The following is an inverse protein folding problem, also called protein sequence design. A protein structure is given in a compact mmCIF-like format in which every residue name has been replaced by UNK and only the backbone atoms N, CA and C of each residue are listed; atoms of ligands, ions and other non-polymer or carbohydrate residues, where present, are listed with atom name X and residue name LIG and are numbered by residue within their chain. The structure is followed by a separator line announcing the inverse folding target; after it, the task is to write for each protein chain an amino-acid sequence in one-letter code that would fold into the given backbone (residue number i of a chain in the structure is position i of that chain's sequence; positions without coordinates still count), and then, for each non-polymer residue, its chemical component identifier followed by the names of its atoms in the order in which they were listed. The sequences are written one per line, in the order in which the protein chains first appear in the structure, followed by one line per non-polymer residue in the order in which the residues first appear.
data_IF_075012626085
#
_entry.id   IF_075012626085
#
_cell.length_a   1.000
_cell.length_b   1.000
_cell.length_c   1.000
_cell.angle_alpha   90.00
_cell.angle_beta   90.00
_cell.angle_gamma   90.00
#
_symmetry.space_group_name_H-M   'P 1'
#
loop_
_entity.id
_entity.type
_entity.pdbx_description
1 polymer ?
#
# COMPACT_ATOMS: atom_id res chain seq x y z
N UNK A 1 -18.33 -6.29 0.03
CA UNK A 1 -18.81 -7.31 1.09
C UNK A 1 -17.67 -7.63 2.05
N UNK A 2 -18.15 -7.89 3.37
CA UNK A 2 -16.78 -8.59 3.91
C UNK A 2 -17.61 -9.80 4.84
N UNK A 3 -16.57 -11.09 4.75
CA UNK A 3 -16.97 -12.29 5.17
C UNK A 3 -16.48 -12.30 6.76
N UNK A 4 -17.66 -13.11 7.66
CA UNK A 4 -17.03 -13.12 9.01
C UNK A 4 -16.67 -15.22 8.90
N UNK A 5 -15.93 -15.52 9.35
CA UNK A 5 -15.81 -16.75 9.31
C UNK A 5 -15.97 -17.18 11.12
N UNK A 6 -17.32 -17.92 11.34
CA UNK A 6 -17.90 -18.38 12.55
C UNK A 6 -17.79 -19.88 12.25
N UNK A 7 -16.90 -20.52 14.13
CA UNK A 7 -16.70 -21.73 14.04
C UNK A 7 -18.07 -22.47 14.11
N UNK A 8 -18.35 -23.64 13.18
CA UNK A 8 -19.34 -24.49 13.55
C UNK A 8 -19.41 -25.77 13.17
N UNK A 9 -19.59 -26.82 14.28
CA UNK A 9 -19.01 -27.84 14.20
C UNK A 9 -20.25 -28.87 13.94
N UNK A 10 -20.94 -28.52 12.79
CA UNK A 10 -22.45 -28.80 12.33
C UNK A 10 -22.03 -28.98 10.81
N UNK A 11 -21.15 -28.32 10.14
CA UNK A 11 -20.57 -28.39 9.02
C UNK A 11 -18.99 -29.27 8.72
N UNK A 12 -18.61 -29.97 7.61
CA UNK A 12 -18.08 -30.32 8.07
C UNK A 12 -16.25 -29.47 7.67
N UNK A 13 -16.54 -28.67 7.36
CA UNK A 13 -15.12 -27.62 7.17
C UNK A 13 -14.96 -26.91 8.61
N UNK A 14 -15.54 -27.72 9.82
CA UNK A 14 -15.60 -26.46 11.10
C UNK A 14 -16.02 -25.16 10.99
N UNK A 15 -15.92 -24.54 9.87
CA UNK A 15 -16.58 -23.15 9.72
C UNK A 15 -17.54 -22.68 8.40
N UNK A 16 -18.39 -21.95 8.97
CA UNK A 16 -19.05 -20.84 8.22
C UNK A 16 -18.88 -19.88 8.08
N UNK A 17 -18.93 -18.92 6.43
CA UNK A 17 -18.27 -17.84 6.41
C UNK A 17 -20.01 -17.56 6.11
N UNK A 18 -20.16 -15.97 6.72
CA UNK A 18 -21.24 -14.99 7.06
C UNK A 18 -20.68 -14.02 6.31
N UNK A 19 -22.11 -13.66 4.64
CA UNK A 19 -21.45 -12.95 4.11
C UNK A 19 -22.33 -11.42 4.71
N UNK A 20 -21.70 -10.38 4.62
CA UNK A 20 -21.89 -9.21 5.10
C UNK A 20 -21.83 -7.69 4.18
N UNK A 21 -22.82 -7.23 3.95
CA UNK A 21 -22.55 -6.21 2.83
C UNK A 21 -22.04 -4.70 3.36
N UNK A 22 -21.43 -4.33 2.43
CA UNK A 22 -20.83 -2.95 2.16
C UNK A 22 -21.52 -2.06 1.42
N UNK A 23 -21.46 -0.80 1.99
CA UNK A 23 -21.90 0.51 1.23
C UNK A 23 -21.30 0.51 -0.40
N UNK A 24 -22.16 0.60 -0.94
CA UNK A 24 -21.99 0.69 -2.59
C UNK A 24 -21.33 1.71 -3.20
N UNK A 25 -21.25 2.95 -2.59
CA UNK A 25 -20.18 3.91 -2.70
C UNK A 25 -18.81 3.76 -2.59
N UNK A 26 -18.61 3.02 -1.57
CA UNK A 26 -16.78 2.09 -1.29
C UNK A 26 -16.11 1.68 -2.19
N UNK A 27 -17.43 1.17 -3.32
CA UNK A 27 -16.35 0.69 -4.47
C UNK A 27 -15.71 1.60 -5.74
N UNK A 28 -14.34 0.90 -5.60
CA UNK A 28 -13.92 1.68 -6.76
C UNK A 28 -12.56 0.88 -6.90
N UNK A 29 -11.59 0.84 -7.82
CA UNK A 29 -10.01 0.25 -8.09
C UNK A 29 -9.28 0.62 -7.55
N UNK A 30 -8.30 0.29 -6.57
CA UNK A 30 -7.71 0.52 -5.66
C UNK A 30 -8.19 0.28 -4.31
N UNK A 31 -7.74 -0.60 -3.28
CA UNK A 31 -8.40 -0.90 -2.23
C UNK A 31 -6.87 -0.92 -0.95
N UNK A 32 -7.06 -0.05 0.46
CA UNK A 32 -6.22 -0.56 1.39
C UNK A 32 -6.72 -0.86 2.47
N UNK A 33 -6.21 -1.33 3.55
CA UNK A 33 -6.59 -1.14 4.55
C UNK A 33 -5.73 -0.99 5.89
N UNK A 34 -6.59 -0.75 7.13
CA UNK A 34 -5.36 -0.01 8.18
C UNK A 34 -6.14 0.73 9.23
N UNK A 35 -5.88 1.56 10.15
CA UNK A 35 -6.60 1.95 10.76
C UNK A 35 -6.27 3.87 10.77
N UNK A 36 -7.29 4.14 10.18
CA UNK A 36 -7.18 5.40 9.81
C UNK A 36 -7.51 6.56 10.56
N UNK A 37 -8.33 6.28 11.47
CA UNK A 37 -9.27 7.07 12.50
C UNK A 37 -8.58 6.90 13.46
N UNK A 38 -7.17 5.78 14.36
CA UNK A 38 -6.91 6.30 15.13
C UNK A 38 -7.75 4.97 16.64
N UNK A 39 -8.40 4.45 16.04
CA UNK A 39 -9.30 4.17 17.11
C UNK A 39 -8.92 2.50 17.32
N UNK A 40 -7.81 2.16 16.90
CA UNK A 40 -7.29 0.50 16.97
C UNK A 40 -8.17 -0.22 16.07
N UNK A 41 -8.80 0.03 15.56
CA UNK A 41 -9.57 -0.79 14.42
C UNK A 41 -9.66 -0.77 13.20
N UNK A 42 -9.06 -2.17 12.09
CA UNK A 42 -8.66 -1.83 10.44
C UNK A 42 -10.03 -1.22 9.84
N UNK A 43 -10.04 -0.05 9.45
CA UNK A 43 -10.90 0.31 8.25
C UNK A 43 -10.24 0.05 6.67
N UNK A 44 -11.45 -0.10 6.00
CA UNK A 44 -11.36 -0.33 4.64
C UNK A 44 -10.99 1.15 3.64
N UNK A 45 -9.88 1.24 2.77
CA UNK A 45 -9.68 2.55 1.61
C UNK A 45 -10.19 2.28 0.70
N UNK A 46 -10.90 3.21 0.22
CA UNK A 46 -10.95 3.15 -1.54
C UNK A 46 -10.87 4.26 -2.14
N UNK A 47 -10.47 4.66 -3.22
CA UNK A 47 -10.23 5.60 -3.88
C UNK A 47 -11.08 7.04 -3.45
N UNK A 48 -12.12 6.96 -2.56
CA UNK A 48 -13.00 8.36 -2.82
C UNK A 48 -13.16 8.72 -1.22
N UNK A 49 -12.32 7.72 -0.20
CA UNK A 49 -12.72 7.40 1.24
C UNK A 49 -12.21 6.08 1.72
N UNK A 50 -13.11 6.39 3.01
CA UNK A 50 -12.60 4.99 3.76
C UNK A 50 -13.86 4.89 4.55
N UNK A 51 -14.03 3.58 4.99
CA UNK A 51 -14.91 2.58 5.72
C UNK A 51 -14.78 2.27 6.83
N UNK A 52 -15.18 2.82 7.90
CA UNK A 52 -15.24 2.93 9.34
C UNK A 52 -15.26 1.77 10.11
N UNK A 53 -14.89 0.48 10.37
CA UNK A 53 -15.37 -0.23 11.24
C UNK A 53 -15.94 -0.12 12.24
N UNK A 54 -16.80 -0.85 12.88
CA UNK A 54 -17.79 -0.59 13.85
C UNK A 54 -17.21 -1.43 14.93
N UNK A 55 -17.62 -0.71 16.08
CA UNK A 55 -17.17 -1.36 17.39
C UNK A 55 -17.63 -2.84 17.69
N UNK A 56 -19.24 -3.12 17.17
CA UNK A 56 -19.83 -4.54 17.33
C UNK A 56 -19.79 -4.87 15.84
N UNK A 57 -20.40 -6.15 15.23
CA UNK A 57 -20.32 -6.36 14.32
C UNK A 57 -21.80 -6.45 13.61
N UNK A 58 -22.68 -6.19 14.50
CA UNK A 58 -23.97 -5.79 13.96
C UNK A 58 -24.53 -4.61 13.12
N UNK A 59 -23.20 -3.61 13.73
CA UNK A 59 -23.49 -2.12 13.28
C UNK A 59 -22.48 -1.96 12.13
N UNK A 60 -23.70 -1.23 10.83
CA UNK A 60 -23.08 -1.48 9.88
C UNK A 60 -21.78 -0.45 9.40
N UNK A 61 -21.07 -0.20 9.04
CA UNK A 61 -19.62 -0.03 8.17
C UNK A 61 -20.18 0.90 7.83
N UNK A 62 -19.38 2.90 8.60
CA UNK A 62 -19.76 3.76 8.14
C UNK A 62 -18.89 4.22 6.81
N UNK A 63 -19.42 4.53 5.93
CA UNK A 63 -19.01 5.28 4.68
C UNK A 63 -18.62 7.27 4.79
N UNK A 64 -16.99 7.62 4.94
CA UNK A 64 -16.50 9.02 4.85
C UNK A 64 -15.78 8.97 3.55
N UNK A 65 -16.91 10.08 3.04
CA UNK A 65 -16.59 10.57 1.52
C UNK A 65 -15.54 11.40 1.57
N UNK A 66 -14.24 11.70 2.17
CA UNK A 66 -13.48 12.58 2.84
C UNK A 66 -12.20 12.98 1.79
N UNK A 67 -11.82 12.22 0.20
CA UNK A 67 -11.03 12.28 -0.43
C UNK A 67 -11.11 11.86 -1.88
N UNK A 68 -10.38 12.26 -2.84
CA UNK A 68 -10.02 11.41 -4.04
C UNK A 68 -8.50 11.58 -4.66
N UNK A 69 -8.50 10.01 -4.48
CA UNK A 69 -6.96 9.33 -4.95
C UNK A 69 -6.85 9.25 -5.88
N UNK A 70 -7.52 9.67 -6.98
CA UNK A 70 -7.48 9.22 -8.69
C UNK A 70 -7.41 7.73 -8.69
N UNK A 71 -6.15 7.14 -9.59
CA UNK A 71 -6.32 5.91 -10.09
C UNK A 71 -5.39 5.49 -9.16
N UNK A 72 -5.80 4.77 -7.85
CA UNK A 72 -5.16 3.98 -6.81
C UNK A 72 -4.31 2.97 -7.08
N UNK A 73 -3.30 2.21 -6.59
CA UNK A 73 -2.74 1.51 -6.72
C UNK A 73 -3.24 0.40 -5.76
N UNK A 74 -2.76 -0.78 -5.75
CA UNK A 74 -3.71 -1.91 -4.57
C UNK A 74 -2.25 -2.65 -3.66
N UNK A 75 -1.92 -2.49 -2.86
CA UNK A 75 -2.59 -2.20 -1.74
C UNK A 75 -2.81 0.22 -2.09
N UNK A 76 -3.73 0.67 -1.30
CA UNK A 76 -3.29 1.99 -0.31
C UNK A 76 -2.39 1.96 0.81
N UNK A 77 -1.58 2.13 0.86
CA UNK A 77 -0.96 2.32 2.38
C UNK A 77 -1.42 3.11 3.30
N UNK A 78 -1.40 2.66 4.86
CA UNK A 78 -2.09 2.95 6.05
C UNK A 78 -0.76 3.32 6.71
N UNK A 79 -0.20 4.57 7.19
CA UNK A 79 0.85 4.43 7.63
C UNK A 79 1.06 6.00 7.99
N UNK A 80 1.70 6.16 9.42
CA UNK A 80 2.02 7.10 9.80
C UNK A 80 3.34 7.78 9.07
N UNK A 81 3.51 8.32 8.26
CA UNK A 81 4.61 9.02 7.57
C UNK A 81 5.47 9.99 8.25
N UNK A 82 5.09 11.32 8.65
CA UNK A 82 5.69 12.52 9.47
C UNK A 82 5.77 12.23 10.80
N UNK A 83 5.21 11.28 11.75
CA UNK A 83 5.48 11.01 13.08
C UNK A 83 4.59 11.83 13.85
N UNK A 84 3.52 11.89 13.34
CA UNK A 84 2.19 12.62 14.12
C UNK A 84 1.69 11.77 14.88
N UNK A 85 1.56 10.88 14.62
CA UNK A 85 0.77 9.99 15.35
C UNK A 85 -0.87 10.12 14.14
N UNK A 86 -1.08 10.33 13.57
CA UNK A 86 -2.35 10.48 12.44
C UNK A 86 -1.76 10.11 11.36
N UNK A 87 -2.29 8.62 10.82
CA UNK A 87 -2.33 7.86 9.80
C UNK A 87 -2.50 8.60 8.39
N UNK A 88 -1.50 8.62 7.45
CA UNK A 88 -1.61 8.96 6.13
C UNK A 88 -1.87 7.80 5.04
N UNK A 89 -1.67 8.80 3.85
CA UNK A 89 -2.47 7.65 2.70
C UNK A 89 -1.37 7.65 1.93
N UNK A 90 -0.90 6.48 1.55
CA UNK A 90 0.59 6.85 0.37
C UNK A 90 -0.30 4.92 -0.42
N UNK A 91 -0.40 5.90 -1.94
CA UNK A 91 -0.65 4.74 -3.59
C UNK A 91 0.13 5.67 -4.15
N UNK A 92 0.27 4.69 -5.54
CA UNK A 92 0.70 4.55 -6.93
C UNK A 92 -0.20 4.58 -7.87
N UNK A 93 0.13 5.74 -8.24
CA UNK A 93 -0.84 6.12 -9.63
C UNK A 93 -0.91 4.77 -10.58
N UNK A 94 -1.66 3.93 -10.27
CA UNK A 94 -1.35 2.64 -11.08
C UNK A 94 -1.40 2.99 -12.48
N UNK A 95 -1.66 3.44 -13.03
CA UNK A 95 -2.22 4.01 -14.80
C UNK A 95 -1.63 4.74 -15.04
N UNK A 96 -0.31 5.79 -13.96
CA UNK A 96 0.06 6.96 -14.71
C UNK A 96 1.26 6.73 -14.31
N UNK A 97 1.93 7.95 -13.74
CA UNK A 97 3.15 8.87 -13.28
C UNK A 97 3.23 8.79 -11.73
N UNK A 98 4.26 8.23 -10.97
CA UNK A 98 4.77 8.36 -9.79
C UNK A 98 4.02 8.00 -7.84
N UNK A 99 4.17 8.31 -6.93
CA UNK A 99 4.27 7.98 -5.65
C UNK A 99 2.87 9.33 -5.44
N UNK A 100 1.98 9.16 -4.17
CA UNK A 100 1.48 10.10 -3.33
C UNK A 100 1.33 9.78 -2.47
N UNK A 101 1.48 10.91 -1.59
CA UNK A 101 1.33 10.92 -0.32
C UNK A 101 -0.10 11.85 -0.29
N UNK A 102 -0.88 11.33 0.67
CA UNK A 102 -2.48 12.26 1.74
C UNK A 102 -1.87 12.28 2.84
N UNK A 103 -1.35 13.19 3.32
CA UNK A 103 -1.08 13.60 4.67
C UNK A 103 -2.68 13.89 5.53
N UNK A 104 -2.62 13.45 7.01
CA UNK A 104 -3.99 13.63 7.53
C UNK A 104 -3.43 14.47 8.82
N UNK A 105 -3.78 15.91 8.66
CA UNK A 105 -3.32 16.95 9.49
C UNK A 105 -4.59 17.12 10.10
N UNK A 106 -4.47 17.12 11.73
CA UNK A 106 -5.47 17.69 12.84
C UNK A 106 -5.43 18.56 12.60
N UNK A 107 -7.25 19.58 12.60
CA UNK A 107 -7.68 20.55 12.77
C UNK A 107 -9.01 20.31 13.79
N UNK A 108 -8.60 20.67 15.04
CA UNK A 108 -9.38 20.17 15.97
C UNK A 108 -10.09 19.00 15.97
N UNK A 109 -11.35 18.83 16.17
CA UNK A 109 -11.98 17.48 15.82
C UNK A 109 -12.04 16.74 14.45
N UNK A 110 -11.84 18.32 13.52
CA UNK A 110 -11.88 17.14 12.44
C UNK A 110 -10.57 17.21 11.40
N UNK A 111 -10.39 16.73 10.24
CA UNK A 111 -8.87 16.35 9.64
C UNK A 111 -9.07 17.04 8.18
N UNK A 112 -8.17 17.66 7.84
CA UNK A 112 -7.80 18.04 6.94
C UNK A 112 -6.69 17.60 5.88
N UNK A 113 -6.87 16.87 4.59
CA UNK A 113 -6.23 15.98 4.07
C UNK A 113 -5.22 17.28 3.00
N UNK A 114 -4.03 16.68 3.18
CA UNK A 114 -2.81 17.91 2.11
C UNK A 114 -2.24 16.71 1.12
N UNK A 115 -2.46 16.65 -0.03
CA UNK A 115 -1.77 15.93 -0.91
C UNK A 115 -0.23 16.51 -1.31
N UNK A 116 0.82 15.80 -1.48
CA UNK A 116 2.19 15.50 -1.98
C UNK A 116 2.49 14.33 -3.02
N UNK A 117 3.56 14.86 -3.48
CA UNK A 117 4.24 14.18 -4.56
C UNK A 117 5.62 13.78 -3.96
N UNK A 118 5.34 12.25 -4.26
CA UNK A 118 6.69 11.46 -3.67
C UNK A 118 7.80 11.64 -4.60
N UNK A 119 7.23 11.20 -5.65
CA UNK A 119 7.94 11.04 -7.27
C UNK A 119 7.14 10.86 -8.43
N UNK A 120 7.46 11.37 -9.33
CA UNK A 120 6.40 11.64 -10.71
C UNK A 120 7.66 11.36 -11.82
N UNK A 121 8.89 10.56 -11.78
CA UNK A 121 9.60 10.27 -12.48
C UNK A 121 9.76 9.28 -13.44
N UNK A 122 8.69 7.94 -12.91
CA UNK A 122 8.15 6.45 -13.44
C UNK A 122 6.86 6.19 -13.78
N UNK A 123 6.63 5.58 -14.78
CA UNK A 123 5.12 5.12 -14.25
C UNK A 123 5.08 3.70 -14.01
N UNK A 124 3.33 3.34 -13.68
CA UNK A 124 2.74 2.00 -13.30
C UNK A 124 3.20 1.64 -12.02
N UNK A 125 3.62 2.44 -10.96
CA UNK A 125 3.33 1.78 -9.66
C UNK A 125 2.30 1.05 -9.07
N UNK A 126 1.65 -0.83 -9.34
CA UNK A 126 0.93 -0.84 -9.11
C UNK A 126 0.77 -1.59 -7.28
N UNK A 127 1.82 -1.70 -7.05
CA UNK A 127 1.85 -2.25 -5.80
C UNK A 127 3.02 -1.68 -4.69
N UNK A 128 2.74 -1.67 -3.49
CA UNK A 128 3.69 -0.89 -2.62
C UNK A 128 4.08 -1.41 -1.36
N UNK A 129 4.70 -1.71 -0.49
CA UNK A 129 5.10 -2.70 0.69
C UNK A 129 5.96 -1.72 1.67
N UNK A 130 5.44 -2.06 2.94
CA UNK A 130 6.52 -1.36 3.92
C UNK A 130 7.76 -2.34 4.18
N UNK A 131 8.85 -2.11 4.29
CA UNK A 131 9.80 -3.10 4.85
C UNK A 131 10.71 -2.10 5.35
N UNK A 132 11.45 -2.25 6.62
CA UNK A 132 12.85 -1.50 7.44
C UNK A 132 14.12 -2.65 6.42
N UNK A 133 14.29 -1.68 5.33
CA UNK A 133 15.51 -2.67 4.47
C UNK A 133 16.74 -2.37 5.00
N UNK A 134 17.24 -1.56 6.08
CA UNK A 134 18.27 -0.96 6.25
C UNK A 134 18.33 -1.43 7.67
N UNK A 135 17.32 -1.98 8.46
CA UNK A 135 17.57 -2.13 9.67
C UNK A 135 17.42 -1.64 10.71
N UNK A 136 16.92 0.22 11.02
CA UNK A 136 17.19 0.91 11.51
C UNK A 136 16.04 1.10 12.60
N UNK A 137 15.01 -0.05 12.24
CA UNK A 137 13.62 0.40 13.31
C UNK A 137 12.63 0.96 12.07
N UNK A 138 12.41 1.80 11.08
CA UNK A 138 12.27 2.35 10.38
C UNK A 138 11.75 2.39 9.05
N UNK A 139 10.14 1.86 8.52
CA UNK A 139 9.85 1.09 7.49
C UNK A 139 10.05 2.30 6.58
N UNK A 140 10.18 1.82 4.92
CA UNK A 140 10.62 2.00 3.42
C UNK A 140 9.25 2.22 2.87
N UNK A 141 8.90 2.90 1.87
CA UNK A 141 8.18 2.44 1.23
C UNK A 141 8.82 1.95 -0.16
N UNK A 142 8.31 1.04 -0.15
CA UNK A 142 9.17 0.06 -1.25
C UNK A 142 8.27 -0.06 -2.09
N UNK A 143 8.77 0.06 -3.47
CA UNK A 143 7.41 -0.07 -4.78
C UNK A 143 8.41 -0.12 -5.78
N UNK A 144 7.63 0.02 -7.35
CA UNK A 144 8.53 -0.05 -8.91
C UNK A 144 7.69 -0.53 -9.56
N UNK A 145 8.27 -0.48 -11.23
CA UNK A 145 7.49 -0.57 -11.85
C UNK A 145 6.54 -1.85 -12.33
N UNK A 146 5.93 -2.66 -12.36
CA UNK A 146 4.96 -3.42 -13.09
C UNK A 146 4.81 -3.40 -14.58
N UNK A 147 5.83 -4.43 -15.03
CA UNK A 147 5.99 -4.53 -16.16
C UNK A 147 4.89 -4.96 -17.10
N UNK A 148 4.59 -4.02 -18.26
CA UNK A 148 3.44 -3.97 -19.07
C UNK A 148 2.26 -4.18 -18.46
N UNK A 149 1.96 -3.41 -17.48
CA UNK A 149 0.25 -3.84 -16.55
C UNK A 149 -0.74 -4.01 -17.06
N UNK A 150 -1.02 -2.86 -18.46
CA UNK A 150 -2.37 -2.65 -19.13
C UNK A 150 -1.58 -3.41 -20.65
N UNK A 151 -0.80 -3.88 -21.06
CA UNK A 151 -0.34 -4.29 -22.26
C UNK A 151 -0.35 -3.41 -23.38
N UNK A 152 -0.16 -2.49 -23.36
CA UNK A 152 -0.06 -0.94 -24.51
C UNK A 152 -0.31 -0.05 -23.80
N UNK A 153 -1.02 0.40 -23.00
CA UNK A 153 -2.12 1.20 -22.28
C UNK A 153 -2.22 2.25 -21.33
N UNK A 154 -1.19 2.04 -21.07
CA UNK A 154 -0.41 3.45 -20.10
C UNK A 154 0.85 3.65 -20.68
N UNK A 155 0.76 5.00 -20.21
CA UNK A 155 2.12 5.66 -20.75
C UNK A 155 3.39 5.37 -19.68
N UNK A 156 4.57 5.60 -20.70
CA UNK A 156 5.54 5.21 -20.10
C UNK A 156 5.42 4.06 -19.77
N UNK A 157 4.98 2.53 -20.50
CA UNK A 157 4.87 1.04 -19.99
C UNK A 157 6.12 0.37 -20.43
N UNK A 158 7.12 1.24 -21.72
CA UNK A 158 7.86 0.51 -22.45
C UNK A 158 9.31 1.46 -21.76
N UNK A 159 9.44 2.56 -20.88
CA UNK A 159 10.40 3.02 -20.28
C UNK A 159 11.22 2.17 -18.82
N UNK A 160 12.26 1.82 -18.80
CA UNK A 160 13.02 1.00 -18.18
C UNK A 160 12.17 0.71 -16.98
N UNK A 161 12.44 -0.29 -16.53
CA UNK A 161 11.43 -1.15 -14.98
C UNK A 161 12.69 -0.14 -13.91
N UNK A 162 12.25 -0.82 -13.32
CA UNK A 162 12.42 0.01 -11.79
C UNK A 162 11.96 -0.22 -10.03
N UNK A 163 12.40 -0.24 -8.92
CA UNK A 163 12.22 -0.78 -7.69
C UNK A 163 13.55 0.42 -7.12
N UNK A 164 12.19 0.74 -6.38
CA UNK A 164 12.55 2.24 -5.56
C UNK A 164 12.63 2.12 -3.74
N UNK A 165 13.45 2.51 -3.04
CA UNK A 165 12.85 2.74 -1.83
C UNK A 165 12.62 4.43 -0.98
N UNK A 166 11.81 4.56 -0.72
CA UNK A 166 11.43 6.10 -0.59
C UNK A 166 11.68 5.67 0.93
N UNK A 167 12.25 6.81 1.72
CA UNK A 167 12.37 7.04 3.42
C UNK A 167 12.10 8.72 3.35
N UNK A 168 10.90 8.88 4.43
CA UNK A 168 10.49 10.46 4.61
C UNK A 168 11.26 10.72 6.07
N UNK A 169 12.17 11.67 5.29
CA UNK A 169 13.05 12.63 6.69
C UNK A 169 12.66 13.46 7.38
N UNK A 170 11.81 12.80 8.90
CA UNK A 170 10.99 13.83 9.62
C UNK A 170 12.04 15.05 10.03
N UNK A 171 13.07 14.71 10.02
CA UNK A 171 13.92 15.80 10.36
C UNK A 171 14.06 17.19 9.34
N UNK A 172 13.93 16.42 8.49
CA UNK A 172 14.31 17.76 7.14
C UNK A 172 12.97 17.80 6.02
N UNK A 173 11.91 16.79 6.60
CA UNK A 173 10.64 16.96 6.13
C UNK A 173 10.33 16.59 4.29
N UNK A 174 11.80 15.64 4.38
CA UNK A 174 12.08 15.66 2.39
C UNK A 174 11.49 13.99 2.20
N UNK A 175 11.40 13.50 1.07
CA UNK A 175 11.58 11.99 0.79
C UNK A 175 12.77 12.08 0.02
N UNK A 176 13.75 10.75 0.76
CA UNK A 176 14.65 10.50 -0.24
C UNK A 176 14.36 9.28 -0.95
N UNK A 177 14.80 9.05 -1.68
CA UNK A 177 15.01 7.78 -2.79
C UNK A 177 15.63 7.16 -2.98
N UNK A 178 15.69 5.79 -3.15
CA UNK A 178 17.12 5.02 -3.18
C UNK A 178 16.67 4.04 -3.97
N UNK A 179 17.95 3.51 -5.16
CA UNK A 179 17.76 2.47 -5.89
C UNK A 179 18.16 1.28 -5.23
N UNK A 180 17.05 0.66 -5.63
CA UNK A 180 17.33 -0.75 -5.44
C UNK A 180 17.55 -1.84 -6.70
N UNK A 181 17.20 -1.37 -7.72
CA UNK A 181 17.05 -1.66 -9.03
C UNK A 181 16.54 -0.52 -10.05
N UNK A 182 17.49 -0.92 -11.34
CA UNK A 182 16.71 0.34 -12.39
C UNK A 182 17.49 -0.55 -13.67
N UNK A 183 16.65 -0.39 -15.01
CA UNK A 183 17.03 -0.60 -15.80
C UNK A 183 16.63 -2.81 -15.94
N UNK A 184 16.87 -3.34 -16.93
CA UNK A 184 17.25 -5.00 -17.17
C UNK A 184 15.45 -5.39 -17.25
N UNK A 185 14.93 -6.11 -16.51
CA UNK A 185 13.85 -7.20 -16.62
C UNK A 185 13.27 -7.69 -15.40
N UNK A 186 13.76 -6.74 -14.16
CA UNK A 186 12.89 -6.87 -12.70
C UNK A 186 12.23 -5.89 -12.73
N UNK A 187 10.34 -6.45 -12.91
CA UNK A 187 9.11 -5.61 -12.42
C UNK A 187 9.28 -6.22 -11.02
N UNK A 188 8.60 -5.10 -10.69
CA UNK A 188 7.96 -5.16 -9.17
C UNK A 188 6.40 -5.79 -9.09
N UNK A 189 5.80 -6.50 -9.87
CA UNK A 189 4.36 -7.21 -10.16
C UNK A 189 3.37 -6.53 -9.26
N UNK A 190 2.91 -7.58 -8.87
CA UNK A 190 1.51 -6.92 -7.76
C UNK A 190 1.13 -7.84 -6.21
N UNK A 191 2.56 -8.42 -6.23
CA UNK A 191 2.62 -9.44 -4.95
C UNK A 191 4.28 -9.73 -4.29
N UNK A 192 4.55 -8.34 -4.31
CA UNK A 192 5.83 -8.52 -3.98
C UNK A 192 5.83 -8.38 -2.68
N UNK A 193 6.93 -9.52 -2.12
CA UNK A 193 7.42 -9.71 -0.61
C UNK A 193 8.15 -9.34 -0.04
N UNK A 194 8.48 -8.75 1.36
CA UNK A 194 9.54 -8.34 1.86
C UNK A 194 9.90 -9.28 2.75
N UNK A 195 11.05 -9.77 3.50
CA UNK A 195 11.09 -10.47 4.63
C UNK A 195 12.90 -11.46 4.39
N UNK A 196 12.85 -11.76 5.80
CA UNK A 196 14.11 -12.50 5.85
C UNK A 196 14.21 -13.63 5.04
N UNK A 197 14.86 -14.03 3.73
CA UNK A 197 14.70 -15.69 3.20
C UNK A 197 15.57 -16.31 3.87
N UNK A 198 17.09 -16.33 3.54
CA UNK A 198 17.81 -16.90 3.99
C UNK A 198 18.32 -17.00 5.24
N UNK A 199 18.08 -15.93 6.42
CA UNK A 199 18.35 -16.33 7.83
C UNK A 199 19.10 -15.60 8.29
N UNK A 200 19.70 -14.40 7.59
CA UNK A 200 20.61 -13.72 7.83
C UNK A 200 20.86 -12.38 8.55
N UNK A 201 19.19 -12.11 8.76
CA UNK A 201 18.87 -11.01 9.36
C UNK A 201 18.39 -9.59 8.74
N UNK A 202 19.06 -9.59 7.50
CA UNK A 202 18.59 -8.19 6.82
C UNK A 202 17.29 -9.16 5.88
N UNK A 203 16.57 -8.06 5.22
CA UNK A 203 15.42 -7.98 4.90
C UNK A 203 15.53 -7.87 3.09
N UNK A 204 14.96 -9.24 2.27
CA UNK A 204 15.50 -9.05 1.06
C UNK A 204 14.16 -9.07 0.79
N UNK A 205 14.16 -9.04 -1.22
CA UNK A 205 12.78 -8.95 -2.06
C UNK A 205 12.75 -9.88 -2.83
N UNK A 206 11.64 -10.47 -2.81
CA UNK A 206 10.97 -11.29 -3.68
C UNK A 206 10.10 -10.84 -4.99
N UNK A 207 10.40 -10.45 -5.87
CA UNK A 207 9.19 -10.14 -7.03
C UNK A 207 8.90 -10.69 -7.94
N UNK A 208 7.95 -11.35 -7.86
CA UNK A 208 7.06 -12.15 -9.04
C UNK A 208 6.09 -11.23 -9.70
N UNK A 209 6.10 -11.18 -11.21
CA UNK A 209 5.63 -10.20 -12.18
C UNK A 209 5.48 -10.68 -13.73
N UNK A 210 4.78 -10.26 -13.99
CA UNK A 210 4.90 -10.88 -15.66
C UNK A 210 6.22 -10.74 -16.56
N UNK A 211 7.35 -9.99 -15.77
CA UNK A 211 8.50 -9.96 -16.19
C UNK A 211 9.43 -11.45 -15.90
N UNK A 212 9.40 -12.16 -14.76
CA UNK A 212 9.67 -13.29 -13.93
C UNK A 212 8.86 -13.18 -12.97
N UNK A 213 10.24 -14.11 -11.67
CA UNK A 213 10.64 -14.07 -10.54
C UNK A 213 11.77 -14.16 -10.13
N UNK A 214 12.29 -12.79 -9.36
CA UNK A 214 13.20 -12.62 -8.76
C UNK A 214 13.44 -12.11 -7.50
N UNK A 215 14.57 -13.07 -7.05
CA UNK A 215 15.07 -12.72 -5.63
C UNK A 215 16.01 -11.57 -5.88
N UNK A 216 15.61 -9.97 -4.80
CA UNK A 216 15.98 -9.21 -4.49
C UNK A 216 17.17 -9.56 -3.10
N UNK A 217 18.69 -10.09 -3.11
CA UNK A 217 19.21 -9.83 -2.17
C UNK A 217 19.55 -8.82 -1.45
N UNK A 218 19.50 -8.94 -0.11
CA UNK A 218 19.84 -7.44 0.60
C UNK A 218 21.52 -8.18 0.99
N UNK A 219 22.52 -7.01 1.30
CA UNK A 219 23.92 -8.26 2.39
C UNK A 219 24.75 -7.16 3.07
N UNK A 220 23.82 -6.72 3.83
CA UNK A 220 23.75 -5.97 4.39
C UNK A 220 24.69 -6.74 6.04
N UNK A 221 23.99 -7.86 6.08
CA UNK A 221 24.89 -8.22 7.51
C UNK A 221 24.96 -9.93 7.16
N UNK A 222 26.17 -10.07 5.83
CA UNK A 222 27.50 -10.97 5.44
C UNK A 222 28.17 -11.28 6.79
#
# INVERSE_FOLDING_TARGET
HWYESRRDASVASGARWIRHDLPGDAAGHGIGAGDINGDGRVDIISPKGWLGQPDKGDVPWTWHPQFDLGSASVPILVYDVNGDLYPDLVWGSAHGYGLQWLEQVPVGEKVRWEKHQIDSTWSQPHFLLLADLDGDGTEEVVTGKRYYAHNGNDPGEDHPLCIYAYRYERSTHQWTRHAIHEGGRVGFGISTMAGDIDKDGDIDLLAPGKSGLYLLENRLRE
#
